data_IF_374435105561
#
_entry.id   IF_374435105561
#
_cell.length_a   1.000
_cell.length_b   1.000
_cell.length_c   1.000
_cell.angle_alpha   90.00
_cell.angle_beta   90.00
_cell.angle_gamma   90.00
#
_symmetry.space_group_name_H-M   'P 1'
#
loop_
_entity.id
_entity.type
_entity.pdbx_description
1 polymer ?
#
# COMPACT_ATOMS: atom_id res chain seq x y z
N UNK A 1 14.52 34.93 3.21
CA UNK A 1 14.33 34.70 2.43
C UNK A 1 12.76 34.60 2.91
N UNK A 2 12.04 34.86 2.01
CA UNK A 2 10.59 34.80 2.43
C UNK A 2 9.76 34.11 1.82
N UNK A 3 9.42 32.70 2.15
CA UNK A 3 8.58 32.09 1.63
C UNK A 3 7.15 32.55 1.60
N UNK A 4 6.84 32.97 0.36
CA UNK A 4 5.53 33.84 -0.53
C UNK A 4 4.93 32.33 -0.29
N UNK A 5 3.94 32.14 0.12
CA UNK A 5 3.36 30.96 0.39
C UNK A 5 2.02 31.21 -1.08
N UNK A 6 2.73 30.50 -2.06
CA UNK A 6 1.68 30.95 -3.14
C UNK A 6 0.48 29.70 -3.29
N UNK A 7 -0.33 31.03 -3.51
CA UNK A 7 -1.45 30.04 -3.10
C UNK A 7 -2.14 29.27 -4.05
N UNK A 8 -2.11 27.72 -3.50
CA UNK A 8 -2.61 26.48 -4.37
C UNK A 8 -3.48 26.74 -5.12
N UNK A 9 -3.45 26.44 -6.30
CA UNK A 9 -4.41 26.70 -7.64
C UNK A 9 -5.36 25.81 -7.45
N UNK A 10 -5.60 25.03 -6.06
CA UNK A 10 -6.74 23.90 -6.32
C UNK A 10 -7.55 24.05 -4.61
N UNK A 11 -8.63 23.92 -5.09
CA UNK A 11 -10.07 24.24 -3.74
C UNK A 11 -9.61 23.05 -2.68
N UNK A 12 -9.34 23.47 -1.48
CA UNK A 12 -8.44 22.50 -0.12
C UNK A 12 -10.06 21.92 -0.01
N UNK A 13 -11.28 22.59 0.24
CA UNK A 13 -12.24 21.78 0.52
C UNK A 13 -13.09 20.81 -0.59
N UNK A 14 -12.97 21.30 -1.82
CA UNK A 14 -13.35 20.22 -3.24
C UNK A 14 -12.64 18.58 -2.97
N UNK A 15 -10.95 18.87 -2.76
CA UNK A 15 -9.86 18.07 -2.50
C UNK A 15 -10.21 17.27 -1.78
N UNK A 16 -10.39 17.49 -0.74
CA UNK A 16 -10.95 16.71 0.73
C UNK A 16 -12.14 15.97 0.72
N UNK A 17 -12.87 16.79 -0.04
CA UNK A 17 -14.87 15.91 0.13
C UNK A 17 -14.25 14.60 -1.23
N UNK A 18 -13.37 15.09 -2.20
CA UNK A 18 -13.40 13.74 -3.07
C UNK A 18 -12.43 12.96 -2.26
N UNK A 19 -11.13 13.15 -1.88
CA UNK A 19 -10.35 12.07 -1.20
C UNK A 19 -11.15 11.91 -0.01
N UNK A 20 -11.74 12.08 0.77
CA UNK A 20 -13.02 11.53 1.89
C UNK A 20 -13.85 10.25 0.77
N UNK A 21 -14.49 11.14 -0.37
CA UNK A 21 -15.68 10.07 -1.08
C UNK A 21 -14.83 8.59 -1.57
N UNK A 22 -13.23 8.99 -2.05
CA UNK A 22 -12.80 8.29 -2.54
C UNK A 22 -12.04 6.75 -1.87
N UNK A 23 -11.58 7.18 -0.69
CA UNK A 23 -11.82 6.38 0.90
C UNK A 23 -12.77 5.92 0.59
N UNK A 24 -13.66 6.38 1.00
CA UNK A 24 -14.90 5.39 1.87
C UNK A 24 -15.25 4.47 0.79
N UNK A 25 -15.44 5.20 -0.35
CA UNK A 25 -15.72 4.32 -1.81
C UNK A 25 -14.71 3.08 -1.40
N UNK A 26 -13.17 3.13 -1.72
CA UNK A 26 -12.44 2.24 -1.66
C UNK A 26 -12.40 0.79 -0.40
N UNK A 27 -12.81 1.82 0.47
CA UNK A 27 -13.15 1.03 1.87
C UNK A 27 -14.33 -0.14 1.38
N UNK A 28 -15.50 0.48 1.01
CA UNK A 28 -16.69 -0.12 0.68
C UNK A 28 -16.19 -1.37 -0.22
N UNK A 29 -15.66 -0.76 -1.90
CA UNK A 29 -15.37 -2.35 -2.19
C UNK A 29 -14.22 -3.31 -2.07
N UNK A 30 -13.31 -2.83 -1.31
CA UNK A 30 -12.44 -3.69 -0.36
C UNK A 30 -13.55 -5.01 0.60
N UNK A 31 -14.37 -4.51 0.92
CA UNK A 31 -15.35 -4.93 2.39
C UNK A 31 -16.39 -6.03 1.18
N UNK A 32 -16.52 -5.44 0.42
CA UNK A 32 -17.58 -6.39 -0.56
C UNK A 32 -16.60 -7.48 -0.90
N UNK A 33 -15.61 -7.11 -1.55
CA UNK A 33 -14.19 -8.18 -2.15
C UNK A 33 -14.02 -9.32 -0.94
N UNK A 34 -14.27 -8.49 0.14
CA UNK A 34 -13.92 -9.57 1.34
C UNK A 34 -14.86 -10.70 1.71
N UNK A 35 -16.45 -10.34 1.42
CA UNK A 35 -17.08 -10.96 1.24
C UNK A 35 -17.69 -11.71 0.37
N UNK A 36 -17.50 -11.82 -0.68
CA UNK A 36 -17.56 -12.16 -2.02
C UNK A 36 -16.67 -13.46 -1.78
N UNK A 37 -15.38 -13.27 -1.25
CA UNK A 37 -14.12 -14.38 -1.32
C UNK A 37 -14.53 -15.16 0.04
N UNK A 38 -15.26 -15.02 0.66
CA UNK A 38 -15.75 -15.78 2.26
C UNK A 38 -16.72 -16.74 1.75
N UNK A 39 -17.65 -16.08 0.99
CA UNK A 39 -19.11 -16.94 0.62
C UNK A 39 -18.83 -17.71 -0.28
N UNK A 40 -18.73 -17.42 -1.80
CA UNK A 40 -18.74 -17.52 -3.30
C UNK A 40 -17.54 -17.93 -4.09
N UNK A 41 -16.28 -17.91 -3.42
CA UNK A 41 -15.08 -18.43 -3.86
C UNK A 41 -14.93 -19.78 -3.13
N UNK A 42 -14.76 -21.13 -3.87
CA UNK A 42 -14.40 -22.10 -3.73
C UNK A 42 -13.29 -22.47 -3.08
N UNK A 43 -13.03 -23.46 -1.68
CA UNK A 43 -12.17 -23.29 -1.20
C UNK A 43 -10.59 -24.40 -1.98
N UNK A 44 -9.39 -23.43 -1.92
CA UNK A 44 -8.63 -23.99 -2.73
C UNK A 44 -8.33 -25.36 -2.12
N UNK A 45 -7.90 -26.58 -3.26
CA UNK A 45 -7.72 -28.11 -2.80
C UNK A 45 -6.79 -28.31 -2.07
N UNK A 46 -5.47 -27.56 -2.13
CA UNK A 46 -4.08 -27.97 -1.75
C UNK A 46 -4.17 -27.01 -0.09
N UNK A 47 -4.18 -25.81 -0.22
CA UNK A 47 -3.90 -24.69 0.67
C UNK A 47 -5.23 -24.29 1.28
N UNK A 48 -6.25 -25.14 0.94
CA UNK A 48 -7.45 -24.89 2.07
C UNK A 48 -7.94 -23.06 2.02
N UNK A 49 -8.59 -23.18 3.58
CA UNK A 49 -9.26 -21.54 3.47
C UNK A 49 -8.10 -20.75 3.58
N UNK A 50 -6.77 -21.26 4.17
CA UNK A 50 -5.50 -20.27 4.63
C UNK A 50 -5.15 -19.84 2.73
N UNK A 51 -5.72 -20.23 2.02
CA UNK A 51 -5.06 -19.65 0.57
C UNK A 51 -5.91 -18.09 0.38
N UNK A 52 -7.26 -18.22 1.40
CA UNK A 52 -7.50 -16.63 0.85
C UNK A 52 -7.64 -15.45 1.80
N UNK A 53 -6.28 -15.67 2.17
CA UNK A 53 -5.23 -14.75 2.65
C UNK A 53 -4.54 -13.82 1.56
N UNK A 54 -4.26 -14.88 0.27
CA UNK A 54 -3.69 -14.24 -0.96
C UNK A 54 -4.69 -12.88 -1.49
N UNK A 55 -6.29 -13.08 -1.18
CA UNK A 55 -7.05 -11.35 -1.81
C UNK A 55 -6.75 -10.31 -0.64
N UNK A 56 -5.63 -10.17 0.23
CA UNK A 56 -4.93 -9.37 0.71
C UNK A 56 -3.79 -9.05 0.67
N UNK A 57 -2.81 -9.59 0.78
CA UNK A 57 -1.64 -10.15 0.71
C UNK A 57 -0.90 -9.53 -0.28
N UNK A 58 -0.95 -10.47 -1.47
CA UNK A 58 -0.72 -9.74 -2.80
C UNK A 58 -0.68 -8.96 -2.95
N UNK A 59 -2.14 -7.89 -3.41
CA UNK A 59 -2.43 -6.64 -3.50
C UNK A 59 -2.01 -5.89 -2.75
N UNK A 60 -1.52 -6.01 -1.60
CA UNK A 60 -0.90 -5.31 -0.90
C UNK A 60 0.62 -4.98 -0.71
N UNK A 61 1.04 -6.31 -1.12
CA UNK A 61 2.50 -6.36 -1.89
C UNK A 61 2.44 -5.32 -2.97
N UNK A 62 1.90 -5.59 -4.34
CA UNK A 62 2.20 -4.80 -5.05
C UNK A 62 1.97 -3.44 -4.84
N UNK A 63 0.91 -3.00 -3.78
CA UNK A 63 0.42 -1.60 -3.59
C UNK A 63 1.76 -1.11 -2.65
N UNK A 64 2.91 -1.48 -2.28
CA UNK A 64 3.48 -1.05 -1.34
C UNK A 64 4.78 -0.78 -2.17
N UNK A 65 4.87 -2.00 -3.11
CA UNK A 65 6.40 -1.59 -3.97
C UNK A 65 5.97 -0.56 -5.09
N UNK A 66 4.77 -0.45 -5.30
CA UNK A 66 4.38 0.73 -6.39
C UNK A 66 4.72 2.25 -5.65
N UNK A 67 4.32 2.29 -4.49
CA UNK A 67 4.40 3.09 -3.41
C UNK A 67 5.46 3.60 -2.54
N UNK A 68 6.45 2.46 -2.96
CA UNK A 68 7.40 2.76 -2.69
C UNK A 68 8.22 3.71 -4.01
N UNK A 69 8.09 3.00 -5.32
CA UNK A 69 8.51 3.67 -6.55
C UNK A 69 8.17 4.66 -6.99
N UNK A 70 6.54 5.10 -6.80
CA UNK A 70 6.23 6.51 -7.02
C UNK A 70 7.34 7.33 -5.88
N UNK A 71 7.43 7.31 -4.68
CA UNK A 71 7.77 7.75 -3.33
C UNK A 71 9.08 8.36 -4.28
N UNK A 72 9.87 6.96 -4.77
CA UNK A 72 11.49 6.90 -5.26
C UNK A 72 11.41 8.19 -6.28
N UNK A 73 10.36 7.94 -7.13
CA UNK A 73 10.67 8.78 -8.61
C UNK A 73 9.84 10.23 -8.08
N UNK A 74 9.22 10.47 -7.46
CA UNK A 74 8.46 11.79 -6.94
C UNK A 74 9.71 12.37 -6.07
N UNK A 75 10.49 11.49 -5.55
CA UNK A 75 11.67 12.17 -4.97
C UNK A 75 12.49 12.72 -5.84
N UNK A 76 12.72 11.93 -7.01
CA UNK A 76 13.68 12.16 -7.71
C UNK A 76 13.72 13.96 -8.72
N UNK A 77 11.84 13.71 -8.71
CA UNK A 77 11.44 14.57 -9.83
C UNK A 77 11.81 16.29 -9.15
N UNK A 78 11.12 16.00 -7.61
CA UNK A 78 11.72 16.86 -6.44
C UNK A 78 13.16 17.34 -6.61
N UNK A 79 14.27 16.78 -6.56
CA UNK A 79 15.19 17.49 -6.64
C UNK A 79 15.63 17.70 -7.99
N UNK A 80 14.85 17.35 -8.99
CA UNK A 80 15.56 17.84 -10.39
C UNK A 80 14.66 19.04 -10.59
N UNK A 81 13.34 19.19 -10.28
CA UNK A 81 12.10 20.48 -10.88
C UNK A 81 12.42 21.01 -9.70
N UNK A 82 12.59 21.23 -8.35
CA UNK A 82 11.99 22.04 -7.06
C UNK A 82 11.06 22.02 -6.80
N UNK A 83 9.98 21.61 -7.32
CA UNK A 83 8.19 21.75 -7.32
C UNK A 83 8.08 20.91 -5.96
N UNK A 84 7.30 21.26 -5.06
CA UNK A 84 7.15 21.38 -3.87
C UNK A 84 5.57 19.97 -4.19
N UNK A 85 4.71 20.30 -5.20
CA UNK A 85 3.99 19.24 -5.55
C UNK A 85 4.55 17.77 -5.64
N UNK A 86 5.56 17.98 -6.52
CA UNK A 86 6.61 16.52 -6.08
C UNK A 86 6.99 15.52 -4.83
N UNK A 87 7.17 17.10 -4.08
CA UNK A 87 7.36 16.24 -2.68
C UNK A 87 6.52 16.20 -2.20
N UNK A 88 5.34 16.58 -2.26
CA UNK A 88 3.59 16.41 -1.45
C UNK A 88 3.58 15.17 -2.27
N UNK A 89 3.71 14.86 -3.40
CA UNK A 89 3.24 13.32 -3.87
C UNK A 89 4.24 12.16 -3.42
N UNK A 90 5.79 12.66 -3.24
CA UNK A 90 6.52 11.70 -2.58
C UNK A 90 6.41 11.47 -1.48
N UNK A 91 5.88 12.32 -0.03
CA UNK A 91 5.36 11.93 0.66
C UNK A 91 4.11 11.17 1.41
N UNK A 92 3.08 11.32 0.32
CA UNK A 92 1.75 11.02 0.10
C UNK A 92 1.83 9.41 -0.41
N UNK A 93 3.00 9.10 -1.33
CA UNK A 93 3.09 7.62 -1.86
C UNK A 93 3.82 6.83 -0.09
N UNK A 94 4.48 7.65 0.02
CA UNK A 94 5.61 6.87 1.31
C UNK A 94 4.47 6.54 2.26
N UNK A 95 3.33 7.87 2.88
CA UNK A 95 2.19 6.93 3.65
C UNK A 95 1.58 5.97 3.22
N UNK A 96 1.22 6.11 1.80
CA UNK A 96 0.77 4.42 0.94
C UNK A 96 1.41 2.96 1.62
N UNK A 97 3.10 3.35 1.45
CA UNK A 97 4.02 2.39 1.43
C UNK A 97 3.96 1.90 3.13
N UNK A 98 3.74 2.80 3.70
CA UNK A 98 4.12 2.41 5.65
C UNK A 98 2.77 1.24 5.37
N UNK A 99 1.11 2.05 5.37
CA UNK A 99 0.33 1.20 5.03
C UNK A 99 -0.04 0.05 4.79
N UNK A 100 0.39 -0.38 3.76
CA UNK A 100 0.16 -1.44 2.73
C UNK A 100 1.67 -2.69 2.94
N UNK A 101 2.53 -2.00 3.28
CA UNK A 101 3.49 -2.76 3.69
C UNK A 101 3.61 -3.22 5.10
N UNK A 102 2.91 -2.30 6.21
CA UNK A 102 2.50 -3.46 7.58
C UNK A 102 1.18 -4.32 7.11
N UNK A 103 1.04 -4.07 6.39
CA UNK A 103 -0.27 -5.27 6.13
C UNK A 103 0.45 -6.70 5.26
N UNK A 104 1.40 -6.15 4.49
CA UNK A 104 2.35 -6.76 3.85
C UNK A 104 3.62 -8.12 4.74
N UNK A 105 3.71 -6.99 5.96
CA UNK A 105 4.33 -7.42 6.51
C UNK A 105 3.76 -8.62 7.84
N UNK A 106 2.85 -8.28 8.27
CA UNK A 106 1.73 -8.87 9.06
C UNK A 106 0.97 -10.32 8.23
N UNK A 107 0.33 -10.28 7.15
CA UNK A 107 -0.13 -10.87 6.73
C UNK A 107 0.55 -12.34 5.90
N UNK A 108 2.33 -11.69 5.72
CA UNK A 108 2.84 -12.69 4.79
C UNK A 108 3.53 -13.72 6.27
N UNK A 109 4.04 -13.49 7.11
CA UNK A 109 4.38 -14.43 8.32
C UNK A 109 3.35 -15.06 8.37
N UNK A 110 1.95 -14.95 8.71
CA UNK A 110 1.16 -15.56 9.18
C UNK A 110 0.57 -16.36 7.97
N UNK A 111 0.68 -16.68 7.03
CA UNK A 111 0.59 -17.27 5.84
C UNK A 111 1.83 -18.34 5.69
N UNK A 112 2.99 -17.78 5.59
CA UNK A 112 4.03 -18.18 5.90
C UNK A 112 4.73 -19.32 7.17
N UNK A 113 4.10 -19.01 8.35
CA UNK A 113 3.95 -20.38 8.99
C UNK A 113 2.99 -21.56 9.09
N UNK A 114 1.89 -21.25 8.31
CA UNK A 114 1.46 -22.41 7.74
C UNK A 114 1.87 -23.16 6.51
N UNK A 115 2.23 -22.13 5.88
CA UNK A 115 2.86 -22.98 4.13
C UNK A 115 4.13 -23.14 4.75
N UNK A 116 5.08 -23.24 5.23
CA UNK A 116 6.55 -23.20 5.60
C UNK A 116 6.94 -23.65 6.63
N UNK A 117 6.16 -23.51 7.83
CA UNK A 117 6.50 -24.04 9.53
C UNK A 117 7.16 -23.08 10.18
N UNK A 118 7.59 -21.88 9.38
CA UNK A 118 7.93 -20.82 9.95
C UNK A 118 7.73 -19.13 9.44
N UNK A 119 7.66 -18.13 10.05
CA UNK A 119 6.81 -16.61 9.55
C UNK A 119 7.86 -15.95 9.04
N UNK A 120 9.13 -16.40 9.27
CA UNK A 120 10.18 -15.99 8.15
C UNK A 120 11.08 -16.76 7.71
N UNK A 121 11.27 -16.92 6.25
CA UNK A 121 12.41 -17.22 5.68
C UNK A 121 13.26 -16.43 5.36
N UNK A 122 14.77 -16.88 5.27
CA UNK A 122 15.83 -15.50 5.43
C UNK A 122 15.68 -15.63 3.80
N UNK A 123 15.23 -14.95 2.87
CA UNK A 123 15.59 -14.97 1.62
C UNK A 123 15.95 -13.48 1.13
N UNK A 124 16.52 -13.41 0.58
CA UNK A 124 16.54 -12.01 0.12
C UNK A 124 15.57 -11.09 -0.01
N UNK A 125 14.70 -11.36 -0.80
CA UNK A 125 13.31 -10.91 -1.33
C UNK A 125 12.37 -10.05 0.09
N UNK A 126 12.30 -11.37 1.10
CA UNK A 126 11.83 -11.43 1.91
C UNK A 126 12.62 -10.03 2.92
N UNK A 127 13.50 -9.99 3.31
CA UNK A 127 14.45 -8.97 4.13
C UNK A 127 14.40 -7.33 3.56
N UNK A 128 14.55 -7.38 2.09
CA UNK A 128 14.70 -6.61 1.36
C UNK A 128 13.34 -5.80 1.32
N UNK A 129 12.00 -6.33 0.97
CA UNK A 129 11.11 -5.79 1.51
C UNK A 129 10.65 -4.95 3.22
N UNK A 130 11.36 -6.18 4.43
CA UNK A 130 11.58 -5.48 5.58
C UNK A 130 11.71 -4.37 5.33
N UNK A 131 12.92 -4.07 4.92
CA UNK A 131 14.04 -3.17 4.65
C UNK A 131 13.24 -1.94 3.93
N UNK A 132 12.33 -2.06 3.08
CA UNK A 132 11.46 -0.94 2.58
C UNK A 132 10.76 -0.33 3.48
N UNK A 133 10.14 -0.98 4.23
CA UNK A 133 9.08 -0.48 5.12
C UNK A 133 9.71 0.35 6.66
N UNK A 134 10.85 0.17 6.78
CA UNK A 134 11.82 1.08 7.63
C UNK A 134 12.30 2.14 7.12
#
# INVERSE_FOLDING_TARGET
>A
MTSSRRALPVDLKKARTVGMALTGLGIALLLVVHWLVMDFVPTEAVQGVVQRIFYIHPPAAWTTFMAVGISALASLAYLWLEDERADAAAVAAAEGALIFGAVLLTSGPLWGRIAWGTFWQPEPRLTLTLLLWF
#
